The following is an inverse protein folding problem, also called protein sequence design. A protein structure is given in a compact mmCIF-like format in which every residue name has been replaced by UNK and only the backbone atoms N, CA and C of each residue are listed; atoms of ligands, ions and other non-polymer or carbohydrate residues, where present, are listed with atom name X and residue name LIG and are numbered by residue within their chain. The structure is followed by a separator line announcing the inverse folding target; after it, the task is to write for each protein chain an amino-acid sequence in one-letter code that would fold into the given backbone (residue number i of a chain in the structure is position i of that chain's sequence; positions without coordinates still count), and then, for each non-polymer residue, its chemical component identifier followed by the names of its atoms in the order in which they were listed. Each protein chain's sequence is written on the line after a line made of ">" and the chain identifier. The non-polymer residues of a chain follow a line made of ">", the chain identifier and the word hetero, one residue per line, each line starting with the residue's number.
data_IF_968452078446
#
_entry.id   IF_968452078446
#
_cell.length_a   1.000
_cell.length_b   1.000
_cell.length_c   1.000
_cell.angle_alpha   90.00
_cell.angle_beta   90.00
_cell.angle_gamma   90.00
#
_symmetry.space_group_name_H-M   'P 1'
#
loop_
_entity.id
_entity.type
_entity.pdbx_description
1 polymer ?
#
# COMPACT_ATOMS: atom_id res chain seq x y z
N UNK A 1 -6.81 -8.17 15.88
CA UNK A 1 -5.83 -7.92 15.38
C UNK A 1 -4.27 -7.67 15.52
N UNK A 2 -4.13 -6.81 17.20
CA UNK A 2 -2.90 -6.24 17.75
C UNK A 2 -1.80 -7.49 18.23
N UNK A 3 -2.67 -8.65 18.48
CA UNK A 3 -1.96 -9.91 19.02
C UNK A 3 -1.45 -10.67 17.59
N UNK A 4 -1.38 -10.47 17.01
CA UNK A 4 -0.16 -10.61 15.85
C UNK A 4 0.87 -9.62 15.86
N UNK A 5 0.66 -8.28 15.87
CA UNK A 5 1.80 -7.41 15.92
C UNK A 5 2.90 -8.21 17.05
N UNK A 6 2.27 -8.22 18.41
CA UNK A 6 3.02 -8.82 19.29
C UNK A 6 3.72 -10.14 19.09
N UNK A 7 3.57 -11.06 18.24
CA UNK A 7 4.05 -12.34 17.63
C UNK A 7 5.27 -11.99 16.50
N UNK A 8 4.93 -11.13 16.34
CA UNK A 8 6.10 -10.56 14.82
C UNK A 8 7.17 -9.59 15.41
N UNK A 9 7.86 -9.79 15.49
CA UNK A 9 9.24 -8.43 15.39
C UNK A 9 9.15 -7.44 14.68
N UNK A 10 8.73 -6.24 14.91
CA UNK A 10 8.63 -5.23 14.15
C UNK A 10 9.33 -4.15 14.49
N UNK A 11 10.52 -3.26 13.79
CA UNK A 11 11.10 -2.73 14.08
C UNK A 11 10.49 -1.03 14.31
N UNK A 12 9.94 -0.74 13.12
CA UNK A 12 9.25 0.87 12.75
C UNK A 12 7.29 -0.15 11.68
N UNK A 13 7.01 1.31 11.90
CA UNK A 13 5.69 1.54 11.28
C UNK A 13 5.91 2.93 10.60
N UNK A 14 5.77 2.63 8.83
CA UNK A 14 5.81 3.71 8.26
C UNK A 14 4.00 4.03 7.65
N UNK A 15 3.65 5.09 7.63
CA UNK A 15 2.46 4.94 7.74
C UNK A 15 1.87 6.00 6.05
N UNK A 16 0.94 6.46 5.69
CA UNK A 16 0.56 6.72 4.63
C UNK A 16 0.06 8.35 5.39
N UNK A 17 0.33 9.66 4.74
CA UNK A 17 -0.05 10.54 5.31
C UNK A 17 -1.77 10.75 5.41
N UNK A 18 -2.13 9.91 4.54
CA UNK A 18 -4.33 10.14 4.40
C UNK A 18 -4.63 9.78 5.53
N UNK A 19 -5.76 10.77 6.56
CA UNK A 19 -6.23 10.31 7.94
C UNK A 19 -6.24 9.15 8.19
N UNK A 20 -7.28 8.22 7.25
CA UNK A 20 -7.07 6.99 7.70
C UNK A 20 -5.97 6.28 8.45
N UNK A 21 -5.54 6.05 7.25
CA UNK A 21 -4.03 5.54 7.39
C UNK A 21 -3.02 5.86 8.72
N UNK A 22 -2.84 7.17 8.86
CA UNK A 22 -2.17 8.04 10.19
C UNK A 22 -3.28 7.37 11.17
N UNK A 23 -4.41 8.01 11.04
CA UNK A 23 -5.04 7.53 12.66
C UNK A 23 -4.89 6.32 12.65
N UNK A 24 -4.88 4.95 12.18
CA UNK A 24 -4.70 3.68 12.25
C UNK A 24 -3.12 3.00 12.61
N UNK A 25 -2.24 4.10 12.09
CA UNK A 25 -1.05 3.83 12.54
C UNK A 25 -0.26 4.27 13.86
N UNK A 26 -1.32 5.59 14.01
CA UNK A 26 -1.03 6.11 15.27
C UNK A 26 -1.70 5.31 16.60
N UNK A 27 -2.53 4.51 16.46
CA UNK A 27 -3.64 3.61 17.26
C UNK A 27 -2.55 2.16 17.77
N UNK A 28 -1.94 2.33 16.07
CA UNK A 28 -1.01 0.66 16.77
C UNK A 28 0.29 1.54 17.13
N UNK A 29 0.88 2.77 16.86
CA UNK A 29 2.10 2.72 17.66
C UNK A 29 2.12 3.05 19.36
N UNK A 30 0.84 3.49 19.55
CA UNK A 30 0.46 3.57 21.13
C UNK A 30 -0.18 2.46 21.95
N UNK A 31 -0.72 1.27 20.80
CA UNK A 31 -0.51 0.04 21.77
C UNK A 31 0.32 -0.61 21.69
N UNK A 32 1.61 -0.44 20.99
CA UNK A 32 3.12 -1.68 20.77
C UNK A 32 4.21 -0.97 21.14
N UNK A 33 4.71 0.53 21.28
CA UNK A 33 5.25 1.60 21.78
C UNK A 33 6.31 1.76 20.20
N UNK A 34 6.00 0.94 19.21
CA UNK A 34 6.48 1.52 18.36
C UNK A 34 7.06 2.45 17.41
N UNK A 35 8.51 2.99 16.92
CA UNK A 35 8.49 4.44 16.67
C UNK A 35 7.17 4.06 14.75
N UNK A 36 6.91 5.47 14.74
CA UNK A 36 6.40 5.71 13.53
C UNK A 36 6.54 6.70 13.08
N UNK A 37 6.89 6.86 11.47
CA UNK A 37 6.96 7.96 10.63
C UNK A 37 6.24 7.64 9.60
N UNK A 38 5.50 9.15 9.20
CA UNK A 38 4.88 9.32 7.73
C UNK A 38 5.81 9.18 6.34
N UNK A 39 5.38 8.12 5.74
CA UNK A 39 5.62 7.78 4.56
C UNK A 39 5.42 8.46 3.15
N UNK A 40 5.34 9.54 2.80
CA UNK A 40 4.27 10.06 1.64
C UNK A 40 3.98 9.12 0.40
N UNK A 41 5.06 8.35 0.32
CA UNK A 41 4.99 7.29 -1.09
C UNK A 41 3.90 6.65 -0.66
N UNK A 42 3.77 6.46 0.32
CA UNK A 42 2.36 5.25 0.81
C UNK A 42 0.99 5.92 0.62
N UNK A 43 0.73 7.03 -0.06
CA UNK A 43 -0.31 7.68 -0.26
C UNK A 43 -1.29 6.87 -1.56
N UNK A 44 -2.42 7.14 -1.34
CA UNK A 44 -3.27 6.01 -2.09
C UNK A 44 -2.91 7.28 -3.34
N UNK A 45 -3.68 5.69 -4.65
CA UNK A 45 -3.22 6.28 -6.06
C UNK A 45 -3.98 7.72 -6.26
N UNK A 46 -3.91 8.57 -6.95
CA UNK A 46 -4.85 9.74 -7.58
C UNK A 46 -5.55 9.30 -8.74
N UNK A 47 -6.74 9.14 -9.16
CA UNK A 47 -7.48 8.54 -9.81
C UNK A 47 -7.61 9.58 -10.68
N UNK A 48 -7.42 10.63 -10.65
CA UNK A 48 -8.11 11.89 -11.54
C UNK A 48 -9.77 11.93 -11.86
N UNK A 49 -10.03 11.90 -12.50
CA UNK A 49 -11.70 11.77 -13.03
C UNK A 49 -12.07 10.93 -12.52
N UNK A 50 -11.95 10.34 -11.80
CA UNK A 50 -12.53 8.81 -11.01
C UNK A 50 -12.81 9.35 -9.15
N UNK A 51 -11.98 10.09 -8.73
CA UNK A 51 -11.89 10.47 -7.62
C UNK A 51 -13.35 10.87 -7.49
N UNK A 52 -13.94 10.17 -5.85
CA UNK A 52 -15.31 10.64 -5.67
C UNK A 52 -16.25 9.58 -6.49
N UNK A 53 -15.84 8.97 -7.29
CA UNK A 53 -16.67 7.83 -8.02
C UNK A 53 -16.59 6.59 -6.86
N UNK A 54 -17.99 5.48 -7.32
CA UNK A 54 -18.33 4.62 -7.20
C UNK A 54 -16.84 3.49 -7.18
N UNK A 55 -15.93 2.66 -6.81
CA UNK A 55 -15.12 1.73 -6.43
C UNK A 55 -15.63 0.27 -7.13
N UNK A 56 -17.00 0.02 -6.96
CA UNK A 56 -17.35 -0.66 -7.90
C UNK A 56 -18.45 -0.45 -9.59
N UNK A 57 -17.87 0.68 -9.91
CA UNK A 57 -18.90 1.26 -11.01
C UNK A 57 -18.03 0.60 -12.23
N UNK A 58 -18.41 0.45 -13.19
CA UNK A 58 -17.64 0.13 -14.50
C UNK A 58 -16.90 0.57 -15.21
N UNK A 59 -16.93 2.06 -15.32
CA UNK A 59 -15.70 2.57 -15.64
C UNK A 59 -14.24 2.57 -14.49
N UNK A 60 -14.46 2.73 -13.27
CA UNK A 60 -13.37 2.55 -12.72
C UNK A 60 -13.29 1.31 -12.88
N UNK A 61 -13.46 -0.30 -12.74
CA UNK A 61 -12.92 -1.30 -12.89
C UNK A 61 -12.63 -0.93 -14.28
N UNK A 62 -12.79 -1.06 -15.38
CA UNK A 62 -12.24 -0.86 -16.66
C UNK A 62 -10.69 -0.46 -16.47
N UNK A 63 -11.01 1.11 -16.11
CA UNK A 63 -9.47 1.93 -15.53
C UNK A 63 -8.10 1.48 -14.86
N UNK A 64 -9.02 0.10 -13.98
CA UNK A 64 -7.69 -0.69 -13.82
C UNK A 64 -7.15 -1.30 -14.16
N UNK A 65 -7.48 -1.65 -15.42
CA UNK A 65 -6.81 -2.69 -16.51
C UNK A 65 -5.67 -1.53 -17.66
N UNK A 66 -5.73 -0.43 -17.43
CA UNK A 66 -5.04 0.90 -18.03
C UNK A 66 -3.36 1.05 -17.11
N UNK A 67 -2.57 0.58 -17.74
CA UNK A 67 -1.51 1.02 -16.85
C UNK A 67 -0.75 2.64 -16.93
N UNK A 68 -1.31 3.22 -18.27
CA UNK A 68 -0.58 3.62 -18.61
C UNK A 68 -1.01 5.23 -18.19
N UNK A 69 -2.60 5.10 -18.22
CA UNK A 69 -3.64 6.21 -18.33
C UNK A 69 -3.31 7.11 -17.05
N UNK A 70 -3.52 8.46 -16.99
CA UNK A 70 -3.67 9.15 -15.55
C UNK A 70 -4.68 9.48 -15.58
N UNK A 71 -6.06 9.33 -15.86
CA UNK A 71 -7.12 9.40 -15.74
C UNK A 71 -7.52 10.72 -15.43
N UNK A 72 -7.25 11.65 -16.75
CA UNK A 72 -7.52 13.03 -16.35
C UNK A 72 -6.92 13.81 -15.38
N UNK A 73 -5.98 14.28 -15.04
CA UNK A 73 -5.25 14.81 -14.31
C UNK A 73 -4.82 14.10 -12.82
N UNK A 74 -4.86 12.61 -13.01
CA UNK A 74 -4.37 11.94 -11.93
C UNK A 74 -3.41 11.26 -12.09
N UNK A 75 -3.02 9.96 -11.75
CA UNK A 75 -1.68 9.19 -11.62
C UNK A 75 -1.73 7.45 -11.96
N UNK A 76 -1.20 7.73 -12.96
CA UNK A 76 -1.16 6.53 -13.74
C UNK A 76 -0.49 5.37 -12.90
N UNK A 77 -0.80 3.99 -13.15
CA UNK A 77 -0.89 2.69 -12.50
C UNK A 77 1.03 2.50 -12.95
N UNK A 78 1.24 2.99 -13.72
CA UNK A 78 3.23 3.03 -13.85
C UNK A 78 3.84 3.49 -12.61
N UNK A 79 3.57 4.85 -12.43
CA UNK A 79 3.87 5.93 -11.93
C UNK A 79 3.96 5.58 -10.55
N UNK A 80 2.66 5.04 -9.69
CA UNK A 80 2.15 4.29 -8.77
C UNK A 80 3.36 3.32 -8.27
N UNK A 81 3.79 2.25 -9.15
CA UNK A 81 4.79 1.22 -9.29
C UNK A 81 6.07 1.65 -9.05
N UNK A 82 6.14 2.62 -10.03
CA UNK A 82 7.62 3.69 -9.88
C UNK A 82 8.04 3.66 -8.03
N UNK A 83 7.13 4.58 -7.48
CA UNK A 83 7.21 4.97 -6.52
C UNK A 83 7.02 4.47 -5.39
N UNK A 84 6.33 3.21 -5.27
CA UNK A 84 6.42 2.02 -4.70
C UNK A 84 7.33 1.38 -4.15
N UNK A 85 8.05 1.10 -5.57
CA UNK A 85 8.93 -0.33 -5.59
C UNK A 85 10.28 0.92 -5.40
N UNK A 86 10.44 2.07 -5.61
CA UNK A 86 11.83 2.76 -5.08
C UNK A 86 11.48 2.71 -3.54
N UNK A 87 10.48 2.73 -2.91
CA UNK A 87 10.28 2.54 -1.06
C UNK A 87 10.71 1.13 -1.18
N UNK A 88 10.09 -0.15 -1.70
CA UNK A 88 10.55 -1.45 -1.49
C UNK A 88 11.90 -1.54 -1.49
N UNK A 89 12.81 -1.15 -2.47
CA UNK A 89 14.37 -0.78 -2.60
C UNK A 89 14.91 -0.26 -1.67
N UNK A 90 15.07 0.95 -0.98
CA UNK A 90 15.41 0.99 0.07
C UNK A 90 15.07 0.44 1.20
N UNK A 91 14.15 0.28 1.73
CA UNK A 91 13.78 -1.11 2.80
C UNK A 91 14.37 -2.18 2.64
N UNK A 92 14.41 -2.81 1.39
CA UNK A 92 14.83 -4.00 1.12
C UNK A 92 16.50 -3.69 1.81
N UNK A 93 17.17 -2.47 1.26
CA UNK A 93 18.40 -2.67 1.28
C UNK A 93 18.97 -2.32 2.79
N UNK A 94 17.97 -1.92 3.61
CA UNK A 94 18.02 -1.86 5.57
C UNK A 94 17.85 -3.69 5.68
N UNK A 95 19.02 -3.90 5.56
CA UNK A 95 18.90 -5.71 5.74
C UNK A 95 18.56 -5.66 7.56
N UNK A 96 18.01 -6.87 7.37
CA UNK A 96 17.90 -6.75 9.30
C UNK A 96 16.47 -6.54 9.89
N UNK A 97 15.68 -5.59 9.20
CA UNK A 97 15.02 -4.84 9.90
C UNK A 97 13.73 -5.33 9.52
N UNK A 98 12.22 -4.97 10.41
CA UNK A 98 11.09 -5.25 9.67
C UNK A 98 10.55 -4.08 10.15
N UNK A 99 9.33 -3.98 8.86
CA UNK A 99 8.98 -2.47 8.60
C UNK A 99 7.14 -3.01 8.69
N UNK A 100 6.03 -2.27 9.37
CA UNK A 100 4.77 -2.39 9.24
C UNK A 100 4.28 -1.37 8.28
N UNK A 101 3.72 -1.26 7.22
CA UNK A 101 3.41 -0.35 6.38
C UNK A 101 1.90 -0.31 6.37
N UNK A 102 1.73 0.98 6.85
CA UNK A 102 -0.04 1.32 6.84
C UNK A 102 -0.57 2.53 5.96
N UNK A 103 -1.48 1.65 4.97
CA UNK A 103 -1.37 2.34 3.07
C UNK A 103 -2.55 1.87 2.99
N UNK A 104 -3.34 2.02 1.47
CA UNK A 104 -4.53 1.69 0.89
C UNK A 104 -4.25 0.18 0.16
N UNK A 105 -5.70 0.10 -0.32
CA UNK A 105 -5.52 -1.17 -0.74
C UNK A 105 -5.33 -1.12 -2.34
N UNK A 106 -4.93 0.24 -2.89
CA UNK A 106 -4.37 0.20 -4.51
C UNK A 106 -2.70 0.28 -4.15
N UNK A 107 -2.08 0.54 -3.43
CA UNK A 107 -0.63 0.21 -2.70
C UNK A 107 -0.73 -1.07 -2.69
N UNK A 108 -1.29 -2.06 -1.66
CA UNK A 108 -1.55 -3.01 -1.00
C UNK A 108 -1.18 -3.80 -2.82
N UNK A 109 -2.12 -3.83 -3.59
CA UNK A 109 -1.92 -4.52 -4.83
C UNK A 109 -0.49 -4.49 -5.40
N UNK A 110 -0.07 -3.00 -5.35
CA UNK A 110 1.53 -2.69 -5.74
C UNK A 110 2.66 -3.34 -5.08
N UNK A 111 2.36 -3.38 -3.97
CA UNK A 111 3.38 -4.37 -2.84
C UNK A 111 3.10 -5.84 -3.21
N UNK A 112 1.80 -6.32 -3.43
CA UNK A 112 1.94 -7.83 -3.83
C UNK A 112 2.31 -7.97 -4.91
N UNK A 113 2.45 -7.25 -6.08
CA UNK A 113 3.37 -7.24 -7.53
C UNK A 113 4.66 -7.22 -7.12
N UNK A 114 5.73 -6.52 -6.47
CA UNK A 114 7.30 -6.67 -6.16
C UNK A 114 7.31 -7.98 -5.59
N UNK A 115 6.37 -8.50 -4.95
CA UNK A 115 6.88 -10.11 -4.14
C UNK A 115 6.38 -10.99 -5.29
N UNK A 116 5.48 -10.82 -6.19
CA UNK A 116 4.71 -12.21 -7.13
C UNK A 116 4.21 -11.93 -8.67
N UNK A 117 4.77 -12.51 -9.07
CA UNK A 117 4.41 -12.72 -10.33
C UNK A 117 3.01 -12.73 -10.45
N UNK A 118 2.11 -11.74 -11.29
CA UNK A 118 0.81 -11.91 -11.32
C UNK A 118 0.55 -11.70 -13.16
N UNK A 119 -1.22 -12.11 -13.08
CA UNK A 119 -1.42 -11.90 -14.39
C UNK A 119 -2.27 -9.90 -14.10
N UNK A 120 -2.24 -9.55 -15.25
CA UNK A 120 -3.39 -8.56 -15.45
C UNK A 120 -4.91 -8.53 -14.61
N UNK A 121 -5.34 -9.81 -14.80
CA UNK A 121 -6.66 -10.30 -13.69
C UNK A 121 -6.40 -10.07 -12.58
N UNK A 122 -5.14 -11.18 -11.72
CA UNK A 122 -5.01 -11.13 -10.32
C UNK A 122 -4.71 -9.81 -9.84
N UNK A 123 -3.67 -8.99 -10.77
CA UNK A 123 -3.55 -7.79 -10.27
C UNK A 123 -4.77 -6.65 -10.04
N UNK A 124 -5.50 -6.90 -10.96
CA UNK A 124 -7.01 -5.85 -10.90
C UNK A 124 -8.26 -6.36 -9.51
N UNK A 125 -7.90 -8.13 -9.51
CA UNK A 125 -8.81 -8.06 -8.45
C UNK A 125 -7.97 -8.42 -7.09
N UNK A 126 -6.55 -8.07 -6.74
CA UNK A 126 -5.67 -7.95 -5.84
C UNK A 126 -6.02 -6.94 -5.10
N UNK A 127 -6.30 -7.52 -3.30
CA UNK A 127 -6.45 -6.36 -2.39
C UNK A 127 -6.12 -6.96 -1.09
N UNK A 128 -6.06 -6.38 0.33
CA UNK A 128 -6.04 -6.74 1.03
C UNK A 128 -7.93 -6.46 2.49
N UNK A 129 -8.68 -6.99 3.27
CA UNK A 129 -9.33 -6.67 3.70
C UNK A 129 -8.97 -5.88 4.68
N UNK A 130 -10.24 -4.97 5.34
CA UNK A 130 -9.86 -4.23 6.46
C UNK A 130 -8.97 -4.54 7.67
N UNK A 131 -8.00 -4.46 8.84
CA UNK A 131 -7.52 -5.03 9.25
C UNK A 131 -6.85 -6.95 9.27
N UNK A 132 -6.48 -7.15 7.90
CA UNK A 132 -5.71 -7.94 7.87
C UNK A 132 -4.81 -7.68 7.18
N UNK A 133 -3.56 -8.18 7.81
CA UNK A 133 -2.40 -8.19 8.29
C UNK A 133 -1.44 -9.19 7.08
N UNK A 134 -0.99 -8.70 6.29
CA UNK A 134 -0.36 -9.33 5.48
C UNK A 134 1.32 -9.79 5.35
N UNK A 135 2.13 -10.33 5.61
CA UNK A 135 3.73 -10.63 5.57
C UNK A 135 4.71 -11.38 4.26
N UNK A 136 5.46 -10.32 4.05
CA UNK A 136 6.28 -10.39 2.97
C UNK A 136 7.75 -10.24 3.58
N UNK A 137 8.27 -11.20 2.91
CA UNK A 137 10.11 -11.44 2.69
C UNK A 137 10.97 -11.14 1.56
N UNK A 138 11.74 -10.26 1.99
CA UNK A 138 12.57 -9.93 0.61
C UNK A 138 13.54 -10.97 0.93
N UNK A 139 13.66 -11.14 -0.40
CA UNK A 139 15.20 -12.55 -1.03
C UNK A 139 16.44 -11.42 -0.93
#
# INVERSE_FOLDING_TARGET
>A
PYTTLFRSHIDEILYSPLSRAADTAMAIAEATGLPARCEPRLREQCFGKYEGTPRNGGEFRVSKTHFADRYDGGESMMQLAQRIYNLLDELKADTGKTYLLVAHNGIARVVQSYFYDMTNEEYAAAGIRNCELVEYHFE
#
